data_IF_479031462133
#
_entry.id   IF_479031462133
#
_cell.length_a   1.000
_cell.length_b   1.000
_cell.length_c   1.000
_cell.angle_alpha   90.00
_cell.angle_beta   90.00
_cell.angle_gamma   90.00
#
_symmetry.space_group_name_H-M   'P 1'
#
loop_
_entity.id
_entity.type
_entity.pdbx_description
1 polymer ?
#
# COMPACT_ATOMS: atom_id res chain seq x y z
N UNK A 1 14.68 -12.51 50.95
CA UNK A 1 15.47 -11.77 50.62
C UNK A 1 14.22 -10.80 50.73
N UNK A 2 14.56 -9.66 51.87
CA UNK A 2 13.31 -8.77 52.21
C UNK A 2 14.40 -7.73 52.37
N UNK A 3 13.76 -6.15 52.16
CA UNK A 3 12.74 -5.70 52.25
C UNK A 3 12.80 -4.44 52.99
N UNK A 4 12.64 -3.32 52.81
CA UNK A 4 12.37 -2.45 53.35
C UNK A 4 12.55 -1.59 54.55
N UNK A 5 12.97 -0.38 55.15
CA UNK A 5 12.35 0.97 55.00
C UNK A 5 12.99 1.87 56.34
N UNK A 6 13.71 3.47 56.11
CA UNK A 6 13.65 3.98 56.97
C UNK A 6 13.51 5.54 56.78
N UNK A 7 12.45 5.91 57.59
CA UNK A 7 12.20 7.56 57.71
C UNK A 7 12.32 7.97 59.22
N UNK A 8 12.73 9.02 59.52
CA UNK A 8 12.33 10.16 60.42
C UNK A 8 12.03 11.00 59.74
N UNK A 9 11.62 12.31 60.76
CA UNK A 9 10.71 12.33 61.66
C UNK A 9 9.69 13.96 61.74
N UNK A 10 8.76 14.12 62.06
CA UNK A 10 8.01 15.32 62.21
C UNK A 10 8.24 16.30 63.62
N UNK A 11 8.03 17.41 63.99
CA UNK A 11 7.54 18.05 65.33
C UNK A 11 7.74 19.69 64.63
N UNK A 12 6.45 20.72 64.49
CA UNK A 12 5.96 21.52 65.05
C UNK A 12 6.58 22.52 66.24
N UNK A 13 6.85 23.99 65.30
CA UNK A 13 4.96 25.09 65.44
C UNK A 13 5.94 26.42 65.03
N UNK A 14 4.67 26.82 64.65
CA UNK A 14 4.26 28.78 65.02
C UNK A 14 4.23 29.69 63.95
N UNK A 15 3.25 30.45 63.88
CA UNK A 15 2.73 31.40 63.36
C UNK A 15 2.88 32.39 62.17
N UNK A 16 2.15 32.76 60.83
CA UNK A 16 1.83 34.21 60.96
C UNK A 16 1.41 34.69 59.51
N UNK A 17 -0.11 34.84 59.31
CA UNK A 17 -0.51 35.26 57.98
C UNK A 17 0.16 36.59 57.33
N UNK A 18 0.19 36.66 56.29
CA UNK A 18 0.71 38.11 55.76
C UNK A 18 0.16 37.86 54.25
N UNK A 19 -0.75 38.18 53.69
CA UNK A 19 -1.58 38.27 52.20
C UNK A 19 -0.69 39.48 51.26
N UNK A 20 0.02 38.92 50.09
CA UNK A 20 0.71 38.92 49.07
C UNK A 20 -0.61 39.28 47.73
N UNK A 21 -0.50 40.81 47.20
CA UNK A 21 -1.79 40.99 46.19
C UNK A 21 -1.78 39.84 44.75
N UNK A 22 -2.75 39.97 44.71
CA UNK A 22 -2.91 39.23 43.02
C UNK A 22 -2.21 40.12 42.04
N UNK A 23 -1.34 39.71 41.27
CA UNK A 23 -0.44 39.83 40.07
C UNK A 23 -2.03 40.25 38.77
N UNK A 24 -1.93 41.67 38.51
CA UNK A 24 -2.69 41.77 37.74
C UNK A 24 -2.17 41.79 36.31
N UNK A 25 -3.16 41.20 35.36
CA UNK A 25 -2.65 40.94 34.05
C UNK A 25 -2.49 42.33 33.33
N UNK A 26 -1.62 42.51 32.14
CA UNK A 26 -1.23 43.40 31.57
C UNK A 26 -3.05 43.67 30.86
N UNK A 27 -3.63 45.36 30.87
CA UNK A 27 -4.62 45.44 30.49
C UNK A 27 -4.85 45.79 28.44
N UNK A 28 -5.11 44.40 28.07
CA UNK A 28 -5.41 44.55 26.53
C UNK A 28 -5.84 45.68 26.29
N UNK A 29 -6.01 45.93 25.22
CA UNK A 29 -7.20 47.36 24.75
C UNK A 29 -7.54 46.75 24.13
N UNK A 30 -9.10 46.41 23.79
CA UNK A 30 -9.70 46.12 23.29
C UNK A 30 -9.93 47.08 21.93
N UNK A 31 -9.62 46.83 20.71
CA UNK A 31 -10.18 48.26 19.70
C UNK A 31 -10.62 47.83 18.72
N UNK A 32 -11.44 48.70 17.64
CA UNK A 32 -11.80 48.46 16.35
C UNK A 32 -10.83 48.64 15.83
N UNK A 33 -10.51 47.56 14.46
CA UNK A 33 -9.55 48.03 14.11
C UNK A 33 -9.13 48.79 12.46
N UNK A 34 -10.06 49.50 12.57
CA UNK A 34 -10.05 50.97 12.06
C UNK A 34 -9.49 52.06 13.23
N UNK A 35 -8.79 51.83 14.35
CA UNK A 35 -7.73 52.56 15.08
C UNK A 35 -6.42 52.27 14.11
N UNK A 36 -6.42 50.98 13.86
CA UNK A 36 -4.94 50.53 13.38
C UNK A 36 -4.13 50.63 12.63
N UNK A 37 -5.40 50.98 11.51
CA UNK A 37 -4.66 51.28 10.22
C UNK A 37 -4.96 52.92 9.80
N UNK A 38 -4.16 53.38 10.49
CA UNK A 38 -4.36 54.90 10.40
C UNK A 38 -2.62 55.80 9.74
N UNK A 39 -1.66 54.51 9.71
CA UNK A 39 -0.53 54.50 8.77
C UNK A 39 -0.32 53.49 7.78
N UNK A 40 -0.61 53.69 6.35
CA UNK A 40 -0.24 53.79 5.07
C UNK A 40 0.53 52.25 5.05
N UNK A 41 0.58 51.26 5.62
CA UNK A 41 0.78 49.65 5.96
C UNK A 41 -0.10 48.96 5.42
N UNK A 42 0.85 48.11 3.61
CA UNK A 42 0.14 47.31 3.16
C UNK A 42 -0.33 46.22 3.80
N UNK A 43 0.63 45.28 4.87
CA UNK A 43 1.08 44.61 5.67
C UNK A 43 0.64 44.35 7.43
N UNK A 44 -0.49 43.10 7.49
CA UNK A 44 -0.82 42.99 8.76
C UNK A 44 -0.27 41.83 9.66
N UNK A 45 0.34 42.41 10.44
CA UNK A 45 1.19 41.17 11.29
C UNK A 45 -0.03 40.82 12.63
N UNK A 46 -0.07 39.58 12.33
CA UNK A 46 -0.69 38.12 12.86
C UNK A 46 -0.06 37.07 13.91
N UNK A 47 0.01 37.14 15.41
CA UNK A 47 0.74 36.33 15.81
C UNK A 47 -0.40 34.61 16.67
N UNK A 48 -0.56 33.79 16.09
CA UNK A 48 -1.35 32.85 16.01
C UNK A 48 -0.80 31.53 17.18
N UNK A 49 -0.70 31.56 18.39
CA UNK A 49 -0.43 30.75 19.34
C UNK A 49 1.23 30.44 19.63
N UNK A 50 1.67 31.86 18.93
CA UNK A 50 3.16 32.05 19.32
C UNK A 50 3.99 31.83 18.24
N UNK A 51 2.89 31.70 16.95
CA UNK A 51 3.59 32.09 15.25
C UNK A 51 3.45 33.04 15.00
N UNK A 52 4.62 33.40 14.11
CA UNK A 52 4.10 34.66 13.62
C UNK A 52 3.81 34.68 12.07
N UNK A 53 2.92 35.75 11.51
CA UNK A 53 2.49 36.09 10.06
C UNK A 53 2.76 37.37 9.64
N UNK A 54 2.86 37.48 8.67
CA UNK A 54 2.77 38.44 7.92
C UNK A 54 1.77 37.77 6.40
N UNK A 55 0.81 39.21 6.35
CA UNK A 55 -0.16 39.30 4.82
C UNK A 55 -0.82 40.32 4.87
N UNK A 56 -1.08 40.47 3.75
CA UNK A 56 -1.81 41.96 3.71
C UNK A 56 -3.29 41.83 4.07
N UNK A 57 -4.07 42.70 3.92
CA UNK A 57 -5.84 43.02 4.47
C UNK A 57 -6.52 42.14 3.19
N UNK A 58 -6.30 42.56 2.00
CA UNK A 58 -6.56 41.70 0.79
C UNK A 58 -6.84 40.62 1.12
N UNK A 59 -5.54 39.45 0.98
CA UNK A 59 -5.98 37.65 1.59
C UNK A 59 -6.92 38.09 2.57
N UNK A 60 -6.73 38.49 3.95
CA UNK A 60 -7.95 38.05 5.06
C UNK A 60 -9.41 38.35 4.26
N UNK A 61 -9.70 39.35 3.85
CA UNK A 61 -10.55 39.81 3.44
C UNK A 61 -11.52 39.24 2.34
N UNK A 62 -10.68 38.42 1.46
CA UNK A 62 -10.45 37.99 0.45
C UNK A 62 -11.72 36.77 -0.17
N UNK A 63 -11.97 35.88 0.73
CA UNK A 63 -13.04 35.08 1.16
C UNK A 63 -13.62 35.24 2.31
N UNK A 64 -15.20 34.83 1.88
CA UNK A 64 -16.19 35.00 3.72
C UNK A 64 -15.80 33.90 4.29
N UNK A 65 -15.02 34.15 5.62
CA UNK A 65 -14.15 33.64 7.00
C UNK A 65 -14.43 34.55 7.99
N UNK A 66 -14.24 34.02 9.14
CA UNK A 66 -14.17 34.67 10.49
C UNK A 66 -12.90 35.61 10.32
N UNK A 67 -11.83 35.20 9.50
CA UNK A 67 -10.97 36.45 9.79
C UNK A 67 -11.21 37.82 8.65
N UNK A 68 -12.02 37.40 7.76
CA UNK A 68 -12.83 38.28 6.90
C UNK A 68 -13.46 40.00 8.10
N UNK A 69 -14.39 38.82 8.67
CA UNK A 69 -14.85 39.86 10.25
C UNK A 69 -14.08 40.01 11.02
N UNK A 70 -13.50 39.93 11.24
CA UNK A 70 -12.01 40.27 12.16
C UNK A 70 -11.19 41.73 11.81
N UNK A 71 -10.81 41.16 10.57
CA UNK A 71 -10.30 42.37 10.05
C UNK A 71 -11.39 43.43 8.95
N UNK A 72 -12.52 43.22 9.11
CA UNK A 72 -13.39 44.29 8.43
C UNK A 72 -14.07 45.22 10.24
N UNK A 73 -13.54 45.03 10.70
CA UNK A 73 -14.28 45.54 11.77
C UNK A 73 -15.34 45.08 12.54
N UNK A 74 -16.05 44.05 11.98
CA UNK A 74 -17.36 43.51 12.49
C UNK A 74 -17.20 42.85 13.52
N UNK A 75 -15.97 42.31 14.15
CA UNK A 75 -15.38 41.29 15.45
C UNK A 75 -14.28 42.17 15.98
N UNK A 76 -14.39 42.15 17.03
CA UNK A 76 -13.39 42.50 18.25
C UNK A 76 -12.21 41.97 17.64
N UNK A 77 -10.84 42.27 18.20
CA UNK A 77 -9.37 41.47 18.20
C UNK A 77 -8.44 42.28 18.82
N UNK A 78 -8.01 41.19 19.48
CA UNK A 78 -6.97 41.91 20.65
C UNK A 78 -5.52 42.12 19.76
N UNK A 79 -4.79 43.38 20.22
CA UNK A 79 -3.95 43.46 20.12
C UNK A 79 -2.67 43.70 20.74
N UNK A 80 -1.57 43.77 20.82
CA UNK A 80 -0.23 43.85 21.63
C UNK A 80 -0.19 45.07 21.19
N UNK A 81 0.94 45.20 22.45
CA UNK A 81 1.44 46.82 22.33
C UNK A 81 2.72 46.58 21.67
N UNK A 82 2.83 45.66 20.74
CA UNK A 82 3.75 45.87 19.54
C UNK A 82 2.87 46.04 18.64
N UNK A 83 1.96 46.20 18.35
CA UNK A 83 0.90 45.76 17.23
C UNK A 83 0.71 44.49 16.75
N UNK A 84 0.61 43.72 17.42
CA UNK A 84 0.52 42.10 16.48
C UNK A 84 -1.01 42.04 17.41
N UNK A 85 -1.71 41.03 16.08
CA UNK A 85 -2.95 40.83 16.29
C UNK A 85 -3.22 39.62 16.72
N UNK A 86 -3.24 39.09 18.30
CA UNK A 86 -3.50 37.66 18.38
C UNK A 86 -4.61 36.98 18.32
N UNK A 87 -4.68 35.92 18.10
CA UNK A 87 -5.19 35.03 17.91
C UNK A 87 -4.84 33.89 18.67
N UNK A 88 -5.82 32.94 19.66
CA UNK A 88 -5.53 32.11 20.72
C UNK A 88 -5.96 30.46 20.09
N UNK A 89 -4.80 30.33 19.35
CA UNK A 89 -5.33 29.05 18.12
C UNK A 89 -3.67 28.29 18.15
N UNK A 90 -2.97 27.85 18.05
CA UNK A 90 -2.29 26.40 16.84
C UNK A 90 -2.01 27.37 15.54
N UNK A 91 -0.67 27.50 15.48
CA UNK A 91 -0.16 28.37 14.39
C UNK A 91 0.44 27.30 13.60
N UNK A 92 0.44 26.16 13.86
CA UNK A 92 0.64 25.20 13.05
C UNK A 92 0.05 24.74 11.27
N UNK A 93 -1.14 24.91 11.17
CA UNK A 93 -1.48 24.95 10.24
C UNK A 93 -2.26 26.05 9.67
N UNK A 94 -1.98 27.60 10.25
CA UNK A 94 -2.56 28.83 9.71
C UNK A 94 -1.89 29.29 8.29
N UNK A 95 -0.54 28.81 8.07
CA UNK A 95 -0.23 28.92 6.69
C UNK A 95 -0.87 28.36 5.82
N UNK A 96 -1.17 27.27 5.82
CA UNK A 96 -2.48 26.06 4.95
C UNK A 96 -3.47 27.51 4.63
N UNK A 97 -4.17 27.70 6.03
CA UNK A 97 -5.49 28.51 6.05
C UNK A 97 -4.65 30.07 5.06
N UNK A 98 -3.92 30.55 5.37
CA UNK A 98 -3.33 31.40 4.40
C UNK A 98 -3.43 31.47 3.04
N UNK A 99 -2.65 30.17 2.60
CA UNK A 99 -2.96 30.06 0.99
C UNK A 99 -3.69 29.21 0.37
N UNK A 100 -5.04 28.95 1.54
CA UNK A 100 -6.31 28.89 0.68
C UNK A 100 -6.98 30.28 0.23
N UNK A 101 -7.03 31.13 1.42
CA UNK A 101 -7.10 32.83 1.07
C UNK A 101 -6.56 33.60 0.03
N UNK A 102 -5.35 32.91 -0.12
CA UNK A 102 -4.99 33.54 -1.62
C UNK A 102 -5.47 32.64 -2.59
N UNK A 103 -5.51 31.67 -2.84
CA UNK A 103 -5.11 31.04 -4.31
C UNK A 103 -6.51 30.52 -4.17
N UNK A 104 -7.80 30.40 -2.94
CA UNK A 104 -8.92 29.20 -3.52
C UNK A 104 -8.46 27.82 -3.22
N UNK A 105 -7.24 27.37 -3.31
CA UNK A 105 -6.74 25.84 -3.51
C UNK A 105 -6.01 25.56 -2.36
N UNK A 106 -5.79 24.74 -1.79
CA UNK A 106 -4.29 24.29 -0.99
C UNK A 106 -4.29 22.85 -1.29
N UNK A 107 -2.71 22.68 -1.51
CA UNK A 107 -2.14 21.31 -1.19
C UNK A 107 -2.56 20.64 0.07
N UNK A 108 -3.41 20.04 0.71
CA UNK A 108 -3.52 18.93 1.78
C UNK A 108 -2.10 18.66 2.07
N UNK A 109 -2.15 18.46 3.69
CA UNK A 109 -0.54 17.85 3.91
C UNK A 109 -1.08 16.68 4.37
N UNK A 110 0.18 15.89 4.21
CA UNK A 110 0.46 14.47 3.95
C UNK A 110 -0.02 13.30 5.56
N UNK A 111 -1.10 12.88 5.48
CA UNK A 111 -1.38 12.01 6.40
C UNK A 111 -2.63 12.48 7.45
N UNK A 112 -3.37 10.99 6.94
CA UNK A 112 -4.58 12.05 7.96
C UNK A 112 -4.92 12.41 9.45
N UNK A 113 -3.77 12.50 10.35
CA UNK A 113 -4.06 13.27 11.69
C UNK A 113 -3.84 14.82 11.16
N UNK A 114 -2.91 15.12 10.77
CA UNK A 114 -2.60 16.44 9.97
C UNK A 114 -3.81 17.08 8.96
N UNK A 115 -4.62 16.27 8.18
CA UNK A 115 -5.28 16.80 7.92
C UNK A 115 -6.76 17.23 8.54
N UNK A 116 -7.00 16.44 9.94
CA UNK A 116 -8.09 16.52 10.91
C UNK A 116 -7.68 17.91 11.90
N UNK A 117 -6.40 17.89 11.79
CA UNK A 117 -5.81 19.06 12.67
C UNK A 117 -5.79 20.12 11.60
N UNK A 118 -5.62 20.43 10.27
CA UNK A 118 -5.69 21.57 9.63
C UNK A 118 -7.86 21.35 9.11
N UNK A 119 -8.07 20.22 9.58
CA UNK A 119 -10.38 20.66 9.25
C UNK A 119 -10.48 21.17 10.31
N UNK A 120 -10.13 21.24 11.78
CA UNK A 120 -10.23 21.62 13.05
C UNK A 120 -9.85 23.24 13.13
N UNK A 121 -8.50 23.65 12.62
CA UNK A 121 -8.23 24.84 12.15
C UNK A 121 -9.55 25.49 11.25
N UNK A 122 -10.45 24.89 9.91
CA UNK A 122 -10.32 25.50 9.03
C UNK A 122 -12.16 25.98 9.53
N UNK A 123 -13.06 24.78 10.29
CA UNK A 123 -14.07 25.31 10.83
C UNK A 123 -14.17 26.45 11.80
N UNK A 124 -12.62 26.44 12.39
CA UNK A 124 -12.64 27.71 13.72
C UNK A 124 -12.60 28.82 12.77
N UNK A 125 -11.33 29.12 11.68
CA UNK A 125 -11.66 30.51 10.31
C UNK A 125 -13.24 30.88 10.06
N UNK A 126 -14.05 29.48 9.90
CA UNK A 126 -15.24 29.52 9.24
C UNK A 126 -14.57 29.42 7.35
N UNK A 127 -13.75 29.04 7.16
CA UNK A 127 -13.31 28.76 5.81
C UNK A 127 -13.90 27.45 5.10
N UNK A 128 -14.80 27.89 4.70
CA UNK A 128 -16.10 26.80 4.59
C UNK A 128 -15.40 25.86 2.99
N UNK A 129 -14.79 26.28 2.33
CA UNK A 129 -14.43 25.94 0.52
C UNK A 129 -13.23 24.60 1.31
N UNK A 130 -12.24 25.25 2.39
CA UNK A 130 -11.47 24.63 3.19
C UNK A 130 -11.47 22.85 3.73
N UNK A 131 -12.72 23.73 4.24
CA UNK A 131 -13.71 22.50 5.16
C UNK A 131 -14.21 21.35 4.60
N UNK A 132 -14.69 21.87 2.75
CA UNK A 132 -15.39 20.93 2.37
C UNK A 132 -13.62 20.04 1.34
N UNK A 133 -13.11 20.57 0.96
CA UNK A 133 -11.83 20.01 0.77
C UNK A 133 -11.34 19.02 1.38
N UNK A 134 -11.32 18.85 3.07
CA UNK A 134 -10.60 18.03 3.98
C UNK A 134 -11.45 16.95 4.39
N UNK A 135 -12.90 17.41 4.77
CA UNK A 135 -13.74 16.53 4.38
C UNK A 135 -14.01 15.41 3.15
N UNK A 136 -13.54 15.72 1.97
CA UNK A 136 -13.51 14.75 0.92
C UNK A 136 -12.38 14.12 0.90
N UNK A 137 -11.53 14.64 1.28
CA UNK A 137 -9.79 14.17 1.24
C UNK A 137 -10.20 12.93 2.45
N UNK A 138 -11.20 13.01 3.78
CA UNK A 138 -11.09 12.41 4.91
C UNK A 138 -12.37 11.27 4.11
N UNK A 139 -13.18 11.77 3.59
CA UNK A 139 -14.35 10.56 3.12
C UNK A 139 -13.55 9.51 2.15
N UNK A 140 -12.90 9.72 1.33
CA UNK A 140 -11.83 9.73 -0.13
C UNK A 140 -11.31 8.56 0.38
N UNK A 141 -11.25 8.40 1.50
CA UNK A 141 -10.28 6.42 2.34
C UNK A 141 -11.09 5.41 2.53
N UNK A 142 -12.20 5.14 1.56
CA UNK A 142 -12.55 3.98 1.49
C UNK A 142 -11.82 2.90 1.60
N UNK A 143 -11.65 2.43 1.89
CA UNK A 143 -10.37 0.89 2.00
C UNK A 143 -9.86 0.73 0.35
N UNK A 144 -8.76 0.95 0.64
CA UNK A 144 -7.78 0.98 -0.67
C UNK A 144 -8.00 -0.89 -0.76
N UNK A 145 -8.50 -1.72 -1.90
CA UNK A 145 -7.98 -2.92 -2.33
C UNK A 145 -6.70 -3.33 -1.76
N UNK A 146 -6.42 -3.88 -0.89
CA UNK A 146 -5.00 -4.38 -0.39
C UNK A 146 -4.04 -5.17 -1.54
N UNK A 147 -4.69 -5.82 -2.40
CA UNK A 147 -4.50 -6.83 -3.61
C UNK A 147 -5.44 -6.30 -4.24
N UNK A 148 -5.39 -6.52 -5.54
CA UNK A 148 -6.26 -6.30 -6.94
C UNK A 148 -5.67 -7.09 -7.64
N UNK A 149 -6.42 -7.68 -8.21
CA UNK A 149 -5.81 -9.50 -8.88
C UNK A 149 -6.79 -9.26 -10.28
N UNK A 150 -6.83 -8.81 -11.56
CA UNK A 150 -6.87 -8.65 -12.74
C UNK A 150 -7.64 -10.29 -13.29
N UNK A 151 -8.93 -10.51 -13.23
CA UNK A 151 -9.41 -11.18 -13.97
C UNK A 151 -9.37 -11.15 -15.60
N UNK A 152 -9.01 -12.28 -16.59
CA UNK A 152 -8.24 -11.74 -18.03
C UNK A 152 -9.80 -12.55 -18.64
N UNK A 153 -9.97 -12.00 -19.58
CA UNK A 153 -11.53 -12.07 -20.28
C UNK A 153 -11.05 -11.86 -21.57
N UNK A 154 -9.83 -12.42 -22.23
CA UNK A 154 -9.28 -11.88 -23.76
C UNK A 154 -8.24 -11.99 -23.53
N UNK A 155 -7.58 -13.18 -24.70
CA UNK A 155 -5.82 -13.14 -24.85
C UNK A 155 -5.32 -12.02 -25.45
N UNK A 156 -5.42 -11.19 -26.00
CA UNK A 156 -5.28 -9.52 -26.13
C UNK A 156 -5.38 -8.82 -24.80
N UNK A 157 -5.65 -9.05 -23.95
CA UNK A 157 -5.96 -8.34 -22.67
C UNK A 157 -4.60 -8.80 -21.58
N UNK A 158 -4.70 -10.05 -21.91
CA UNK A 158 -3.46 -10.83 -21.09
C UNK A 158 -2.25 -10.38 -21.68
N UNK A 159 -1.69 -10.61 -23.36
CA UNK A 159 -0.40 -10.07 -23.94
C UNK A 159 -0.37 -8.52 -22.85
N UNK A 160 -1.47 -7.81 -23.56
CA UNK A 160 -0.90 -6.15 -22.60
C UNK A 160 -0.62 -6.17 -21.21
N UNK A 161 -1.57 -7.09 -20.56
CA UNK A 161 -0.92 -7.01 -18.72
C UNK A 161 0.70 -7.53 -18.79
N UNK A 162 0.75 -8.16 -19.58
CA UNK A 162 1.93 -9.08 -19.61
C UNK A 162 3.19 -8.20 -20.07
N UNK A 163 3.23 -7.44 -21.16
CA UNK A 163 3.96 -6.35 -22.02
C UNK A 163 4.34 -5.31 -21.25
N UNK A 164 3.10 -4.41 -20.77
CA UNK A 164 2.91 -3.99 -19.91
C UNK A 164 3.54 -3.73 -18.53
N UNK A 165 3.56 -4.92 -17.70
CA UNK A 165 4.21 -4.95 -16.55
C UNK A 165 6.01 -4.76 -16.34
N UNK A 166 6.35 -4.09 -15.60
CA UNK A 166 7.74 -3.92 -15.06
C UNK A 166 7.88 -4.90 -14.39
N UNK A 167 7.17 -5.59 -13.41
CA UNK A 167 7.41 -6.52 -12.51
C UNK A 167 7.25 -8.26 -12.95
N UNK A 168 6.93 -9.31 -12.26
CA UNK A 168 7.14 -10.70 -13.09
C UNK A 168 6.04 -10.75 -12.94
N UNK A 169 4.74 -11.40 -13.65
CA UNK A 169 3.91 -12.00 -13.66
C UNK A 169 3.80 -13.36 -13.44
N UNK A 170 2.58 -13.75 -12.50
CA UNK A 170 2.13 -14.92 -12.23
C UNK A 170 0.58 -15.64 -12.36
N UNK A 171 0.31 -15.70 -13.65
CA UNK A 171 -0.91 -16.66 -14.07
C UNK A 171 -1.31 -17.83 -13.47
N UNK A 172 -2.27 -17.92 -13.35
CA UNK A 172 -3.52 -18.88 -12.97
C UNK A 172 -4.81 -19.07 -13.69
N UNK A 173 -4.16 -20.09 -14.63
CA UNK A 173 -5.91 -20.56 -15.90
C UNK A 173 -6.40 -21.31 -14.62
N UNK A 174 -7.77 -21.43 -14.67
CA UNK A 174 -8.46 -22.22 -14.16
C UNK A 174 -9.71 -22.43 -14.88
N UNK A 175 -10.35 -23.39 -14.97
CA UNK A 175 -11.17 -23.28 -16.30
C UNK A 175 -12.37 -24.78 -15.60
N UNK A 176 -13.55 -24.77 -14.60
CA UNK A 176 -13.90 -25.76 -14.82
C UNK A 176 -15.33 -26.43 -15.39
N UNK A 177 -15.43 -25.43 -15.87
CA UNK A 177 -16.53 -25.87 -17.07
C UNK A 177 -15.91 -25.96 -18.95
N UNK A 178 -14.53 -26.61 -18.58
CA UNK A 178 -14.30 -27.59 -19.95
C UNK A 178 -14.36 -28.55 -19.72
N UNK A 179 -15.28 -29.24 -20.67
CA UNK A 179 -15.38 -30.55 -21.03
C UNK A 179 -14.65 -31.56 -20.47
N UNK A 180 -13.38 -31.22 -20.87
CA UNK A 180 -12.63 -32.88 -20.62
C UNK A 180 -12.06 -32.75 -19.23
N UNK A 181 -12.88 -31.55 -18.27
CA UNK A 181 -12.76 -31.81 -16.46
C UNK A 181 -13.26 -33.39 -16.32
N UNK A 182 -12.41 -33.92 -15.05
CA UNK A 182 -12.91 -35.00 -14.88
C UNK A 182 -13.56 -34.80 -13.36
N UNK A 183 -14.85 -34.68 -12.57
CA UNK A 183 -15.91 -34.58 -11.81
C UNK A 183 -15.80 -35.52 -10.70
N UNK A 184 -14.30 -35.70 -9.96
CA UNK A 184 -13.92 -36.22 -9.44
C UNK A 184 -13.64 -35.61 -8.22
N UNK A 185 -14.11 -35.96 -6.57
CA UNK A 185 -13.78 -35.19 -5.43
C UNK A 185 -12.09 -34.73 -4.84
N UNK A 186 -11.42 -36.26 -5.38
CA UNK A 186 -9.85 -35.22 -5.48
C UNK A 186 -9.58 -34.24 -6.37
N UNK A 187 -10.07 -34.49 -7.66
CA UNK A 187 -9.72 -33.21 -9.05
C UNK A 187 -10.44 -32.05 -7.81
N UNK A 188 -11.66 -31.93 -7.69
CA UNK A 188 -12.21 -30.75 -7.39
C UNK A 188 -11.71 -29.86 -6.21
N UNK A 189 -10.68 -31.01 -5.17
CA UNK A 189 -10.24 -30.55 -3.94
C UNK A 189 -9.13 -30.55 -4.33
N UNK A 190 -8.63 -30.42 -5.36
CA UNK A 190 -7.35 -29.81 -6.29
C UNK A 190 -7.49 -28.43 -6.80
N UNK A 191 -8.27 -28.95 -7.30
CA UNK A 191 -8.50 -27.47 -8.01
C UNK A 191 -9.21 -26.20 -7.11
N UNK A 192 -9.45 -26.73 -5.97
CA UNK A 192 -9.47 -25.46 -4.99
C UNK A 192 -8.33 -25.52 -4.16
N UNK A 193 -8.06 -25.92 -3.63
CA UNK A 193 -5.92 -25.85 -3.30
C UNK A 193 -5.48 -25.25 -3.96
N UNK A 194 -5.41 -24.99 -5.61
CA UNK A 194 -4.49 -24.51 -6.31
C UNK A 194 -5.17 -22.76 -6.77
N UNK A 195 -6.62 -22.75 -6.64
CA UNK A 195 -7.18 -21.06 -6.07
C UNK A 195 -6.97 -20.62 -4.51
N UNK A 196 -6.33 -21.32 -3.69
CA UNK A 196 -6.54 -21.06 -2.19
C UNK A 196 -4.89 -20.51 -2.01
N UNK A 197 -3.86 -21.46 -2.74
CA UNK A 197 -2.95 -21.23 -2.91
C UNK A 197 -2.49 -20.06 -3.85
N UNK A 198 -3.18 -19.46 -4.90
CA UNK A 198 -2.91 -18.34 -5.53
C UNK A 198 -2.86 -17.25 -4.81
N UNK A 199 -4.10 -17.47 -4.06
CA UNK A 199 -4.25 -16.53 -3.02
C UNK A 199 -3.99 -15.78 -2.24
N UNK A 200 -3.57 -16.33 -1.29
CA UNK A 200 -2.56 -16.88 -0.49
C UNK A 200 -0.98 -15.93 -1.00
N UNK A 201 -0.70 -16.44 -1.80
CA UNK A 201 0.25 -15.98 -2.79
C UNK A 201 0.09 -14.57 -3.32
N UNK A 202 -0.52 -14.16 -3.72
CA UNK A 202 -0.88 -12.68 -3.95
C UNK A 202 -0.78 -11.72 -2.98
N UNK A 203 -1.58 -11.90 -1.67
CA UNK A 203 -1.47 -11.72 -0.60
C UNK A 203 -0.02 -11.13 0.08
N UNK A 204 0.83 -12.57 -0.14
CA UNK A 204 1.69 -12.63 0.30
C UNK A 204 3.26 -11.64 -0.41
N UNK A 205 3.00 -11.67 -1.57
CA UNK A 205 3.99 -10.71 -2.51
C UNK A 205 3.00 -10.05 -3.45
N UNK A 206 2.51 -9.48 -2.70
CA UNK A 206 0.95 -8.06 -2.85
C UNK A 206 2.79 -6.99 -3.14
N UNK A 207 2.17 -5.63 -4.25
CA UNK A 207 3.55 -5.18 -4.97
C UNK A 207 4.49 -5.74 -5.44
N UNK A 208 5.14 -6.71 -5.25
CA UNK A 208 6.08 -7.04 -6.06
C UNK A 208 6.34 -7.98 -7.01
N UNK A 209 4.80 -9.13 -7.38
CA UNK A 209 4.53 -9.65 -8.25
C UNK A 209 3.15 -9.21 -9.03
N UNK A 210 2.99 -9.41 -10.10
CA UNK A 210 1.65 -8.80 -10.53
C UNK A 210 0.57 -9.97 -10.80
N UNK A 211 -0.21 -10.63 -10.01
CA UNK A 211 -0.70 -12.19 -9.87
C UNK A 211 -1.87 -11.80 -10.99
N UNK A 212 -2.27 -12.47 -12.03
CA UNK A 212 -3.50 -12.59 -12.89
C UNK A 212 -4.22 -13.64 -12.87
N UNK A 213 -5.46 -13.98 -12.49
CA UNK A 213 -6.56 -15.02 -13.27
C UNK A 213 -6.78 -15.15 -14.64
N UNK A 214 -6.95 -16.10 -15.16
CA UNK A 214 -7.22 -16.20 -16.34
C UNK A 214 -8.34 -17.48 -16.87
N UNK A 215 -9.68 -17.42 -17.32
CA UNK A 215 -10.89 -17.97 -16.93
C UNK A 215 -11.18 -18.47 -18.41
N UNK A 216 -10.65 -18.11 -19.26
CA UNK A 216 -10.84 -18.49 -20.75
C UNK A 216 -9.87 -19.53 -21.45
N UNK A 217 -8.78 -19.73 -20.84
CA UNK A 217 -7.60 -20.70 -21.37
C UNK A 217 -8.69 -22.39 -22.01
N UNK A 218 -7.73 -22.97 -22.86
CA UNK A 218 -8.32 -24.23 -22.98
C UNK A 218 -7.25 -24.96 -21.97
N UNK A 219 -6.82 -25.04 -20.97
CA UNK A 219 -6.05 -25.57 -19.64
C UNK A 219 -6.86 -25.71 -18.43
N UNK A 220 -7.00 -26.95 -18.25
CA UNK A 220 -8.11 -26.85 -17.00
C UNK A 220 -7.86 -25.94 -15.72
N UNK A 221 -6.31 -26.58 -15.13
CA UNK A 221 -5.66 -25.76 -14.28
C UNK A 221 -3.93 -25.50 -15.13
N UNK A 222 -3.43 -24.27 -14.91
CA UNK A 222 -2.33 -24.08 -15.12
C UNK A 222 -1.79 -22.95 -14.49
N UNK A 223 -0.36 -22.84 -14.10
CA UNK A 223 0.30 -21.94 -13.52
C UNK A 223 1.06 -21.67 -14.72
N UNK A 224 1.44 -20.57 -14.96
CA UNK A 224 2.28 -19.58 -15.77
C UNK A 224 3.08 -18.76 -15.17
N UNK A 225 4.43 -18.62 -15.38
CA UNK A 225 6.06 -17.80 -14.65
C UNK A 225 6.16 -16.88 -15.86
N UNK A 226 6.10 -15.55 -15.63
CA UNK A 226 6.79 -15.02 -16.14
C UNK A 226 7.64 -13.77 -15.69
N UNK A 227 8.52 -13.41 -16.03
CA UNK A 227 9.77 -12.31 -15.74
C UNK A 227 10.07 -11.08 -17.04
N UNK A 228 10.06 -10.12 -17.11
CA UNK A 228 10.49 -9.22 -17.51
C UNK A 228 9.84 -9.07 -19.51
N UNK A 229 8.58 -9.59 -19.09
CA UNK A 229 7.18 -9.79 -20.22
C UNK A 229 7.26 -11.13 -21.20
N UNK A 230 9.05 -12.18 -20.60
CA UNK A 230 8.58 -13.27 -20.99
C UNK A 230 8.29 -14.49 -20.46
N UNK A 231 7.81 -15.70 -20.85
CA UNK A 231 7.21 -16.79 -20.35
C UNK A 231 8.66 -17.41 -19.71
N UNK A 232 8.87 -17.77 -18.58
CA UNK A 232 9.92 -18.36 -17.56
C UNK A 232 9.89 -20.30 -17.66
N UNK A 233 8.48 -20.19 -16.93
CA UNK A 233 8.25 -21.31 -16.47
C UNK A 233 6.09 -21.94 -16.81
N UNK A 234 6.54 -23.11 -16.91
CA UNK A 234 4.66 -23.51 -16.99
C UNK A 234 4.73 -25.16 -16.31
N UNK A 235 3.57 -24.89 -15.00
CA UNK A 235 3.08 -26.23 -14.28
C UNK A 235 1.52 -26.60 -14.85
N UNK A 236 1.77 -27.73 -15.54
CA UNK A 236 0.25 -27.86 -15.52
C UNK A 236 0.13 -29.07 -14.72
N UNK A 237 -0.91 -28.61 -13.88
CA UNK A 237 -1.71 -29.03 -12.70
C UNK A 237 -2.22 -30.22 -13.33
N UNK A 238 -2.61 -30.93 -14.56
CA UNK A 238 -3.06 -31.72 -15.02
C UNK A 238 -2.41 -33.46 -15.49
N UNK A 239 -3.31 -34.35 -15.59
CA UNK A 239 -3.05 -35.64 -15.30
C UNK A 239 -3.83 -36.04 -16.21
N UNK A 240 -3.53 -36.78 -17.12
CA UNK A 240 -4.49 -37.85 -18.25
C UNK A 240 -4.42 -39.36 -17.64
N UNK A 241 -5.35 -39.74 -17.24
CA UNK A 241 -5.35 -41.48 -16.89
C UNK A 241 -6.32 -42.00 -17.78
N UNK A 242 -5.92 -43.24 -17.86
CA UNK A 242 -6.51 -43.96 -18.56
C UNK A 242 -7.35 -45.03 -17.81
N UNK A 243 -8.35 -44.67 -17.74
CA UNK A 243 -9.05 -46.18 -17.00
C UNK A 243 -9.68 -46.51 -17.79
N UNK A 244 -9.82 -48.28 -17.69
CA UNK A 244 -10.64 -49.03 -18.97
C UNK A 244 -11.25 -48.89 -19.75
N UNK A 245 -12.53 -47.69 -19.43
CA UNK A 245 -13.22 -47.30 -20.45
C UNK A 245 -13.45 -45.68 -20.86
N UNK A 246 -12.38 -44.81 -20.20
CA UNK A 246 -12.48 -43.68 -20.58
C UNK A 246 -11.36 -42.92 -20.45
N UNK A 247 -10.79 -41.85 -21.04
CA UNK A 247 -9.32 -40.72 -20.98
C UNK A 247 -10.32 -40.02 -19.31
N UNK A 248 -9.46 -40.03 -18.77
CA UNK A 248 -10.18 -38.70 -17.50
C UNK A 248 -9.30 -38.24 -17.54
N UNK A 249 -9.36 -36.32 -17.20
CA UNK A 249 -8.19 -35.52 -17.04
C UNK A 249 -8.41 -35.01 -15.61
N UNK A 250 -7.92 -35.59 -14.89
CA UNK A 250 -7.99 -35.25 -13.45
C UNK A 250 -6.81 -34.27 -13.07
N UNK A 251 -6.99 -33.67 -12.23
CA UNK A 251 -5.94 -31.99 -11.70
C UNK A 251 -5.82 -32.65 -10.38
N UNK A 252 -4.10 -32.27 -10.34
CA UNK A 252 -3.20 -32.17 -9.44
C UNK A 252 -2.86 -31.09 -8.76
N UNK A 253 -2.37 -31.07 -7.51
CA UNK A 253 -2.11 -29.74 -6.88
C UNK A 253 -0.55 -30.18 -6.42
N UNK A 254 0.82 -29.65 -7.15
CA UNK A 254 2.03 -29.90 -7.12
C UNK A 254 2.67 -28.74 -6.27
N UNK A 255 1.78 -28.28 -4.79
CA UNK A 255 2.22 -27.37 -4.07
C UNK A 255 3.83 -27.39 -4.27
N UNK A 256 4.61 -27.85 -3.65
CA UNK A 256 6.18 -27.26 -3.74
C UNK A 256 6.26 -27.12 -5.31
N UNK A 257 6.05 -27.54 -6.20
CA UNK A 257 6.72 -26.77 -7.78
C UNK A 257 5.97 -25.46 -7.96
N UNK A 258 5.00 -25.50 -7.16
CA UNK A 258 4.03 -24.00 -7.40
C UNK A 258 5.03 -22.99 -6.40
N UNK A 259 5.35 -23.21 -5.68
CA UNK A 259 6.11 -22.45 -4.60
C UNK A 259 7.75 -21.92 -5.09
N UNK A 260 8.37 -23.64 -5.44
CA UNK A 260 9.62 -22.67 -6.30
C UNK A 260 9.61 -22.37 -7.05
N UNK A 261 8.99 -22.28 -8.13
CA UNK A 261 8.64 -21.47 -9.25
C UNK A 261 8.36 -20.07 -9.11
N UNK A 262 7.37 -19.53 -8.28
CA UNK A 262 7.09 -18.00 -7.46
C UNK A 262 7.83 -17.45 -6.93
N UNK A 263 8.74 -18.31 -6.27
CA UNK A 263 10.24 -17.84 -5.42
C UNK A 263 11.16 -17.37 -6.63
N UNK A 264 11.48 -18.64 -8.05
CA UNK A 264 12.40 -17.94 -8.83
C UNK A 264 11.85 -16.72 -10.17
N UNK A 265 10.25 -16.51 -9.85
CA UNK A 265 10.07 -15.63 -10.82
C UNK A 265 10.40 -14.35 -9.97
N UNK A 266 10.75 -14.13 -8.46
CA UNK A 266 10.92 -12.77 -7.64
C UNK A 266 12.74 -12.82 -7.75
N UNK A 267 13.27 -13.59 -8.65
CA UNK A 267 14.79 -12.80 -8.99
C UNK A 267 14.54 -12.21 -10.77
N UNK A 268 13.36 -12.02 -11.08
CA UNK A 268 13.55 -10.83 -11.98
C UNK A 268 12.89 -9.56 -12.01
N UNK A 269 12.76 -9.46 -10.34
CA UNK A 269 11.57 -8.16 -10.02
C UNK A 269 13.14 -6.92 -10.36
N UNK A 270 14.16 -6.68 -10.35
CA UNK A 270 14.94 -6.22 -10.58
C UNK A 270 15.80 -5.77 -11.42
N UNK A 271 15.82 -4.99 -12.15
CA UNK A 271 17.15 -5.16 -13.22
C UNK A 271 18.22 -4.48 -12.83
N UNK A 272 19.75 -4.98 -12.88
CA UNK A 272 20.01 -5.61 -13.78
C UNK A 272 19.80 -7.10 -13.67
N UNK A 273 20.04 -7.56 -14.80
CA UNK A 273 19.14 -9.29 -14.56
C UNK A 273 20.74 -10.26 -13.43
N UNK A 274 19.81 -11.13 -12.92
CA UNK A 274 20.97 -12.12 -12.45
C UNK A 274 21.83 -12.72 -13.22
N UNK A 275 23.24 -12.27 -12.17
CA UNK A 275 24.18 -13.30 -12.99
C UNK A 275 24.36 -14.74 -13.45
N UNK A 276 24.88 -15.05 -14.84
CA UNK A 276 24.54 -16.36 -15.00
C UNK A 276 25.46 -17.26 -13.85
N UNK A 277 26.06 -16.86 -12.94
CA UNK A 277 26.40 -18.04 -11.98
C UNK A 277 24.98 -17.86 -10.61
N UNK A 278 24.65 -17.44 -10.35
CA UNK A 278 23.47 -17.20 -9.20
C UNK A 278 22.38 -18.18 -10.14
N UNK A 279 21.88 -17.68 -11.25
CA UNK A 279 20.93 -18.43 -12.13
C UNK A 279 21.16 -20.25 -12.29
N UNK A 280 22.59 -20.32 -12.27
CA UNK A 280 23.52 -21.78 -12.43
C UNK A 280 23.31 -22.67 -11.36
N UNK A 281 23.21 -22.00 -10.18
CA UNK A 281 22.98 -22.75 -9.04
C UNK A 281 21.53 -22.84 -8.68
N UNK A 282 20.72 -22.28 -8.95
CA UNK A 282 19.05 -22.91 -8.81
C UNK A 282 19.13 -23.86 -10.13
N UNK A 283 19.81 -24.04 -11.08
CA UNK A 283 19.88 -25.17 -12.14
C UNK A 283 20.43 -26.41 -11.19
N UNK A 284 21.41 -26.18 -10.88
CA UNK A 284 22.00 -27.74 -10.09
C UNK A 284 21.13 -28.51 -9.17
N UNK A 285 20.06 -27.81 -8.85
CA UNK A 285 19.19 -28.56 -7.85
C UNK A 285 18.04 -29.38 -8.83
N UNK A 286 18.50 -28.92 -10.14
CA UNK A 286 17.39 -30.46 -10.97
C UNK A 286 17.87 -31.49 -12.12
N UNK A 287 19.42 -31.32 -11.46
CA UNK A 287 20.33 -32.67 -12.64
C UNK A 287 20.52 -33.83 -11.14
N UNK A 288 20.48 -33.61 -10.30
CA UNK A 288 21.19 -34.80 -8.99
C UNK A 288 20.16 -35.67 -9.05
N UNK A 289 18.80 -36.28 -10.02
CA UNK A 289 18.18 -37.27 -10.06
C UNK A 289 18.45 -37.62 -11.73
N UNK A 290 19.12 -37.75 -12.20
CA UNK A 290 19.83 -38.58 -13.81
C UNK A 290 21.14 -39.35 -13.97
N UNK A 291 21.04 -40.37 -14.09
CA UNK A 291 22.38 -40.72 -14.18
C UNK A 291 23.10 -39.94 -15.51
N UNK A 292 24.82 -40.54 -14.98
CA UNK A 292 25.56 -39.60 -16.12
C UNK A 292 24.88 -40.48 -17.21
N UNK A 293 25.66 -39.58 -18.51
CA UNK A 293 25.79 -40.00 -20.41
C UNK A 293 26.58 -38.61 -20.35
N UNK A 294 28.10 -39.00 -20.93
CA UNK A 294 29.15 -38.27 -21.52
C UNK A 294 28.79 -37.83 -22.55
N UNK A 295 28.02 -36.63 -23.12
CA UNK A 295 28.69 -36.31 -24.51
C UNK A 295 29.37 -34.66 -24.66
N UNK A 296 30.32 -34.38 -26.19
CA UNK A 296 31.18 -33.53 -25.66
C UNK A 296 30.33 -31.85 -25.52
N UNK A 297 31.67 -31.33 -25.29
CA UNK A 297 31.59 -29.78 -25.44
C UNK A 297 31.57 -29.66 -26.51
N UNK A 298 30.98 -28.34 -27.10
CA UNK A 298 30.92 -27.78 -28.40
C UNK A 298 30.99 -26.09 -28.18
N UNK A 299 31.63 -25.15 -29.04
CA UNK A 299 31.25 -24.07 -28.51
C UNK A 299 29.94 -23.37 -29.04
N UNK A 300 28.94 -23.09 -28.28
CA UNK A 300 27.95 -22.41 -28.66
C UNK A 300 27.23 -21.95 -27.45
N UNK A 301 27.32 -20.77 -26.64
CA UNK A 301 27.16 -20.50 -25.63
C UNK A 301 25.97 -19.57 -25.35
N UNK A 302 24.94 -19.46 -26.90
CA UNK A 302 23.97 -18.59 -26.61
C UNK A 302 23.03 -19.32 -26.94
N UNK A 303 22.20 -20.50 -27.18
CA UNK A 303 21.11 -20.89 -27.31
C UNK A 303 20.69 -21.32 -26.76
N UNK A 304 20.97 -21.52 -25.19
CA UNK A 304 20.47 -22.33 -23.74
C UNK A 304 19.26 -21.47 -23.33
N UNK A 305 19.13 -20.40 -23.63
CA UNK A 305 18.59 -19.23 -23.16
C UNK A 305 17.08 -18.73 -23.07
N UNK A 306 16.35 -19.55 -24.27
CA UNK A 306 15.10 -19.26 -24.33
C UNK A 306 13.93 -20.23 -24.07
N UNK A 307 14.16 -21.28 -23.70
CA UNK A 307 13.76 -22.49 -23.15
C UNK A 307 12.47 -22.58 -22.08
N UNK A 308 11.50 -22.34 -22.33
CA UNK A 308 10.48 -22.52 -21.14
C UNK A 308 10.23 -24.13 -20.43
N UNK A 309 10.38 -23.83 -18.61
CA UNK A 309 11.08 -24.90 -17.97
C UNK A 309 8.70 -25.51 -18.44
N UNK A 310 8.40 -26.63 -18.78
CA UNK A 310 7.33 -27.24 -18.90
C UNK A 310 7.60 -28.24 -18.05
N UNK A 311 7.03 -27.84 -16.75
CA UNK A 311 6.72 -29.26 -15.93
C UNK A 311 5.22 -29.85 -15.91
N UNK A 312 5.27 -30.90 -16.32
CA UNK A 312 4.20 -31.89 -16.24
C UNK A 312 4.39 -33.01 -14.89
N UNK A 313 2.89 -33.39 -14.34
CA UNK A 313 3.24 -33.96 -13.08
C UNK A 313 3.12 -35.55 -13.97
N UNK A 314 4.09 -36.16 -13.44
CA UNK A 314 4.97 -37.09 -13.90
C UNK A 314 3.16 -38.69 -13.80
N UNK A 315 3.57 -39.02 -14.75
CA UNK A 315 2.29 -40.75 -14.60
C UNK A 315 2.93 -41.70 -13.98
N UNK A 316 2.01 -42.17 -12.57
CA UNK A 316 2.22 -43.75 -12.25
C UNK A 316 1.14 -44.06 -13.04
N UNK A 317 1.50 -44.88 -14.03
CA UNK A 317 1.08 -46.04 -14.55
C UNK A 317 1.21 -47.31 -13.30
N UNK A 318 0.37 -47.75 -12.69
CA UNK A 318 -0.15 -48.43 -12.23
C UNK A 318 -0.25 -49.65 -12.95
N UNK A 319 0.65 -50.42 -13.22
CA UNK A 319 0.94 -51.36 -13.64
C UNK A 319 2.22 -52.07 -13.51
N UNK A 320 2.40 -52.39 -11.99
CA UNK A 320 2.76 -53.75 -11.29
C UNK A 320 2.42 -53.99 -9.93
N UNK A 321 1.57 -55.57 -9.84
CA UNK A 321 2.26 -56.23 -10.13
C UNK A 321 1.17 -57.48 -10.80
N UNK A 322 1.43 -58.01 -11.21
CA UNK A 322 1.06 -59.58 -11.41
C UNK A 322 1.86 -60.62 -11.06
N UNK A 323 1.17 -61.14 -9.78
CA UNK A 323 1.58 -62.51 -9.11
C UNK A 323 1.41 -63.90 -10.57
N UNK A 324 2.52 -64.12 -11.24
CA UNK A 324 3.00 -65.49 -11.72
C UNK A 324 3.05 -66.09 -10.39
N UNK A 325 2.55 -67.42 -9.90
CA UNK A 325 2.95 -68.85 -9.13
C UNK A 325 1.90 -68.17 -8.24
N UNK A 326 1.02 -69.21 -7.97
CA UNK A 326 1.26 -70.97 -7.79
C UNK A 326 0.25 -71.96 -8.39
#
# INVERSE_FOLDING_TARGET
>A
MSGDSCLPQHHTLSHSTSSAPPLACPKTKTCSYRGAVGLGNKYVRINVGGTLFYTTLQVLTRQDSMLKAMFSGKKEVFTDKDGWILIDRSGKHFGSILCFLRDGTVSLPKGRQAVQELLAEAKYYLAQGLVELCENSLQGNTEQPLCVIPVVTSSKEEERLIQSSTKPVVKLVYNRSNNKYSYTSNSDDNLLKNIELFDRLSLSFNGRVLFIKDVIGDEICCWSFYGQSRKLAEVCCTSIVYATEKKQTKVEFPEARIYEETLNTLLYETMPLPDNSLLEATRRSYTSCGSHSEEEEGPGGAELRERVRRIHIKRYSTYEERPMGH
#
